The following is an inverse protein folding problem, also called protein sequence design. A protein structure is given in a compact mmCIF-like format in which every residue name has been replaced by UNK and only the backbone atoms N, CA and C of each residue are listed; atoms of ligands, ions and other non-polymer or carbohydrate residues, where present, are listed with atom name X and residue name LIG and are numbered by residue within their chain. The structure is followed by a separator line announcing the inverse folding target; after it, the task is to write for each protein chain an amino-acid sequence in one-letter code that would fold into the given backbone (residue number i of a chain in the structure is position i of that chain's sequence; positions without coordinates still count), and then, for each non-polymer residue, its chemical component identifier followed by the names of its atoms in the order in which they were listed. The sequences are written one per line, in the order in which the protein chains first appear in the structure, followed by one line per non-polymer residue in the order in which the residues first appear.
data_IF_820990964023
#
_entry.id   IF_820990964023
#
_cell.length_a   1.000
_cell.length_b   1.000
_cell.length_c   1.000
_cell.angle_alpha   90.00
_cell.angle_beta   90.00
_cell.angle_gamma   90.00
#
_symmetry.space_group_name_H-M   'P 1'
#
loop_
_entity.id
_entity.type
_entity.pdbx_description
1 polymer ?
#
# COMPACT_ATOMS: atom_id res chain seq x y z
N UNK A 1 -14.11 -8.12 -11.83
CA UNK A 1 -13.14 -7.24 -10.45
C UNK A 1 -13.49 -8.47 -9.23
N UNK A 2 -12.52 -9.60 -8.87
CA UNK A 2 -12.87 -10.49 -7.34
C UNK A 2 -11.85 -9.74 -6.72
N UNK A 3 -11.94 -9.70 -5.28
CA UNK A 3 -11.09 -9.24 -3.99
C UNK A 3 -10.67 -10.20 -3.09
N UNK A 4 -8.84 -10.24 -3.04
CA UNK A 4 -9.02 -11.39 -2.39
C UNK A 4 -8.11 -10.79 -0.98
N UNK A 5 -8.34 -11.68 -0.04
CA UNK A 5 -7.71 -11.26 1.31
C UNK A 5 -6.10 -12.23 1.42
N UNK A 6 -5.03 -11.67 1.79
CA UNK A 6 -3.86 -12.58 1.71
C UNK A 6 -3.24 -12.05 3.25
N UNK A 7 -3.54 -12.83 4.01
CA UNK A 7 -2.58 -12.96 5.54
C UNK A 7 -1.41 -12.88 5.07
N UNK A 8 -0.17 -11.30 5.97
CA UNK A 8 1.21 -11.77 6.22
C UNK A 8 1.58 -11.35 7.51
N UNK A 9 2.64 -12.21 7.96
CA UNK A 9 3.04 -11.52 9.05
C UNK A 9 4.06 -11.04 9.06
N UNK A 10 3.49 -9.80 10.51
CA UNK A 10 4.95 -9.02 10.99
C UNK A 10 6.58 -9.80 11.05
N UNK A 11 7.21 -9.06 10.78
CA UNK A 11 8.89 -9.89 11.12
C UNK A 11 8.64 -9.80 12.31
N UNK A 12 9.80 -10.33 12.97
CA UNK A 12 9.96 -10.04 14.34
C UNK A 12 10.32 -8.50 14.88
N UNK A 13 11.24 -8.07 14.11
CA UNK A 13 11.82 -6.70 14.20
C UNK A 13 10.50 -5.57 14.25
N UNK A 14 9.68 -5.59 12.80
CA UNK A 14 8.29 -4.80 12.61
C UNK A 14 7.48 -4.79 14.12
N UNK A 15 7.46 -6.29 14.49
CA UNK A 15 6.58 -6.38 15.76
C UNK A 15 7.12 -5.85 16.93
N UNK A 16 8.28 -5.77 17.25
CA UNK A 16 8.57 -5.43 18.29
C UNK A 16 8.57 -3.65 17.97
N UNK A 17 8.79 -2.98 16.99
CA UNK A 17 8.42 -1.70 16.79
C UNK A 17 7.03 -1.05 16.63
N UNK A 18 6.36 -1.93 16.62
CA UNK A 18 5.16 -1.77 16.23
C UNK A 18 4.82 -1.68 17.69
N UNK A 19 4.86 -2.46 18.71
CA UNK A 19 4.39 -2.67 19.99
C UNK A 19 4.74 -1.91 20.94
N UNK A 20 5.81 -1.56 21.03
CA UNK A 20 6.83 -0.03 21.59
C UNK A 20 5.88 1.31 20.94
N UNK A 21 5.73 1.65 19.85
CA UNK A 21 5.16 2.61 19.69
C UNK A 21 2.97 2.94 20.15
N UNK A 22 3.07 1.50 19.68
CA UNK A 22 1.37 1.17 20.52
C UNK A 22 1.54 1.40 22.11
N UNK A 23 2.52 1.10 23.03
CA UNK A 23 2.41 1.06 24.41
C UNK A 23 2.97 2.76 24.38
N UNK A 24 3.61 3.72 23.54
CA UNK A 24 3.93 4.89 24.11
C UNK A 24 2.56 5.89 23.76
N UNK A 25 2.01 5.32 22.79
CA UNK A 25 0.71 6.19 22.33
C UNK A 25 -0.37 5.94 23.33
N UNK A 26 -0.72 4.73 23.96
CA UNK A 26 -1.38 4.27 25.12
C UNK A 26 -0.95 5.27 26.24
N UNK A 27 0.24 5.54 26.57
CA UNK A 27 0.81 6.40 27.43
C UNK A 27 0.29 7.63 27.01
N UNK A 28 0.21 8.43 26.42
CA UNK A 28 0.42 9.80 25.24
C UNK A 28 -1.49 10.03 25.88
N UNK A 29 -1.90 9.03 25.20
CA UNK A 29 -3.57 9.19 25.10
C UNK A 29 -3.91 9.26 26.82
N UNK A 30 -3.90 8.26 27.50
CA UNK A 30 -3.89 8.63 29.16
C UNK A 30 -3.80 9.87 29.63
N UNK A 31 -3.29 10.60 28.99
CA UNK A 31 -2.90 12.45 29.93
C UNK A 31 -3.34 12.93 28.82
N UNK A 32 -4.03 12.90 27.80
CA UNK A 32 -4.64 14.41 26.90
C UNK A 32 -5.20 13.12 26.00
N UNK A 33 -6.45 15.01 25.41
CA UNK A 33 -7.43 14.63 25.07
C UNK A 33 -7.08 14.42 23.31
N UNK A 34 -7.72 13.31 22.72
CA UNK A 34 -7.19 12.96 21.46
C UNK A 34 -7.75 13.42 20.39
N UNK A 35 -6.92 14.63 19.78
CA UNK A 35 -7.66 14.78 18.04
C UNK A 35 -7.04 13.90 17.26
N UNK A 36 -8.08 14.37 15.94
CA UNK A 36 -8.38 13.76 14.83
C UNK A 36 -6.66 14.02 14.25
N UNK A 37 -6.13 15.02 14.49
CA UNK A 37 -4.90 14.80 13.72
C UNK A 37 -3.32 14.06 14.50
N UNK A 38 -3.40 14.21 15.95
CA UNK A 38 -2.94 13.41 16.66
C UNK A 38 -2.75 11.77 16.23
N UNK A 39 -4.36 11.28 16.16
CA UNK A 39 -4.95 9.91 16.31
C UNK A 39 -3.90 9.36 14.39
N UNK A 40 -4.54 10.48 13.23
CA UNK A 40 -4.20 10.23 12.02
C UNK A 40 -2.34 9.65 12.15
N UNK A 41 -1.48 10.95 12.57
CA UNK A 41 -0.09 10.78 12.34
C UNK A 41 0.01 9.68 13.34
N UNK A 42 -0.15 8.97 14.37
CA UNK A 42 -0.41 7.97 14.94
C UNK A 42 -0.39 6.53 14.05
N UNK A 43 -1.75 6.35 13.58
CA UNK A 43 -1.79 5.47 12.44
C UNK A 43 -1.02 5.70 10.95
N UNK A 44 -0.97 7.01 10.45
CA UNK A 44 0.14 6.54 9.62
C UNK A 44 1.69 5.90 10.00
N UNK A 45 2.42 6.36 11.39
CA UNK A 45 3.44 5.94 11.70
C UNK A 45 3.02 4.14 11.99
N UNK A 46 2.05 3.14 12.68
CA UNK A 46 2.12 2.18 12.95
C UNK A 46 1.25 1.65 11.15
N UNK A 47 1.28 2.02 10.36
CA UNK A 47 1.09 1.74 9.14
C UNK A 47 2.28 1.83 8.39
N UNK A 48 3.18 2.99 8.33
CA UNK A 48 4.97 2.73 8.01
C UNK A 48 5.58 1.74 8.27
N UNK A 49 5.33 1.72 10.18
CA UNK A 49 6.02 0.15 10.45
C UNK A 49 5.60 -1.30 9.67
N UNK A 50 4.68 -1.31 10.27
CA UNK A 50 3.93 -2.85 8.91
C UNK A 50 3.85 -2.66 7.86
N UNK A 51 4.37 -2.03 7.31
CA UNK A 51 4.63 -2.06 5.23
C UNK A 51 5.84 -1.90 4.94
N UNK A 52 6.54 -2.22 6.15
CA UNK A 52 8.07 -2.20 6.07
C UNK A 52 9.33 -0.99 6.15
N UNK A 53 8.85 0.54 6.24
CA UNK A 53 9.81 1.28 6.19
C UNK A 53 9.25 2.40 7.47
N UNK A 54 9.84 3.67 8.53
CA UNK A 54 9.51 4.54 8.95
C UNK A 54 10.53 5.69 8.80
N UNK A 55 10.25 6.74 9.19
CA UNK A 55 11.09 7.86 9.03
C UNK A 55 11.34 7.72 10.68
N UNK A 56 12.53 7.70 11.16
CA UNK A 56 13.20 8.32 12.64
C UNK A 56 13.40 9.64 12.48
N UNK A 57 13.08 9.87 13.90
CA UNK A 57 13.23 11.55 14.78
C UNK A 57 14.22 12.29 14.02
N UNK A 58 15.44 11.77 13.48
CA UNK A 58 16.38 12.85 12.41
C UNK A 58 16.20 12.79 11.01
N UNK A 59 15.14 12.08 10.65
CA UNK A 59 14.26 11.84 9.61
C UNK A 59 15.29 10.49 8.47
N UNK A 60 15.75 10.12 8.59
CA UNK A 60 16.27 9.01 8.27
C UNK A 60 15.48 8.10 7.97
N UNK A 61 15.50 7.30 7.18
CA UNK A 61 15.31 5.72 6.37
C UNK A 61 15.63 4.65 7.21
N UNK A 62 14.20 4.16 8.28
CA UNK A 62 14.61 3.09 8.87
C UNK A 62 13.51 2.08 8.29
N UNK A 63 14.49 1.15 7.43
CA UNK A 63 13.77 -0.09 6.76
C UNK A 63 13.58 -1.62 7.79
N UNK A 64 12.61 -2.18 7.48
CA UNK A 64 12.55 -3.02 8.43
C UNK A 64 12.41 -4.76 7.31
N UNK A 65 12.27 -5.56 8.03
CA UNK A 65 12.39 -6.96 7.43
C UNK A 65 11.11 -7.17 6.69
N UNK A 66 11.07 -7.49 5.25
CA UNK A 66 9.72 -7.57 4.51
C UNK A 66 9.32 -8.92 4.30
N UNK A 67 10.38 -9.95 4.26
CA UNK A 67 10.62 -10.99 3.53
C UNK A 67 9.06 -12.00 3.59
N UNK A 68 8.49 -11.86 4.78
CA UNK A 68 7.19 -13.04 4.68
C UNK A 68 5.88 -12.22 3.66
N UNK A 69 5.97 -10.53 3.91
CA UNK A 69 4.89 -9.74 3.09
C UNK A 69 5.77 -9.89 1.29
N UNK A 70 6.61 -9.69 1.42
CA UNK A 70 7.49 -10.11 0.17
C UNK A 70 7.22 -11.03 -0.95
N UNK A 71 7.47 -12.33 0.28
CA UNK A 71 7.38 -13.52 -0.65
C UNK A 71 5.64 -13.93 -0.67
N UNK A 72 4.50 -13.25 -0.24
CA UNK A 72 3.16 -13.41 -0.64
C UNK A 72 2.85 -12.80 -1.32
N UNK A 73 3.76 -11.37 -1.86
CA UNK A 73 3.73 -10.58 -2.78
C UNK A 73 4.07 -11.37 -4.19
N UNK A 74 5.41 -11.98 -4.42
CA UNK A 74 5.94 -12.90 -5.02
C UNK A 74 4.89 -13.78 -5.88
N UNK A 75 4.22 -14.48 -4.74
CA UNK A 75 3.35 -15.63 -5.33
C UNK A 75 2.07 -15.18 -5.78
N UNK A 76 1.79 -13.68 -5.47
CA UNK A 76 0.74 -13.43 -6.11
C UNK A 76 0.93 -12.41 -7.84
N UNK A 77 2.12 -12.36 -7.69
CA UNK A 77 2.75 -12.34 -9.22
C UNK A 77 3.29 -13.35 -9.99
N UNK A 78 3.52 -14.02 -9.38
CA UNK A 78 3.88 -15.30 -10.51
C UNK A 78 2.77 -16.32 -10.59
N UNK A 79 1.83 -16.21 -10.02
CA UNK A 79 0.13 -16.45 -10.34
C UNK A 79 -0.78 -15.47 -11.65
N UNK A 80 -0.43 -14.05 -11.97
CA UNK A 80 -0.71 -13.70 -12.75
C UNK A 80 -0.61 -13.66 -13.98
N UNK A 81 -1.55 -14.13 -14.64
CA UNK A 81 -1.46 -14.22 -16.15
C UNK A 81 -1.29 -12.83 -16.62
N UNK A 82 -0.89 -11.67 -16.62
CA UNK A 82 -0.68 -10.64 -16.92
C UNK A 82 -0.05 -9.82 -16.11
N UNK A 83 0.45 -8.94 -16.27
CA UNK A 83 1.08 -7.93 -15.66
C UNK A 83 0.23 -7.01 -14.40
N UNK A 84 0.98 -6.88 -13.45
CA UNK A 84 0.76 -6.56 -12.27
C UNK A 84 1.23 -4.69 -11.51
N UNK A 85 -0.21 -4.38 -11.09
CA UNK A 85 0.13 -3.02 -10.30
C UNK A 85 -0.08 -2.96 -8.77
N UNK A 86 1.01 -2.60 -8.26
CA UNK A 86 1.40 -2.52 -7.10
C UNK A 86 1.14 -1.11 -6.29
N UNK A 87 0.00 -1.45 -5.36
CA UNK A 87 -0.21 0.28 -4.88
C UNK A 87 0.29 -0.10 -3.46
N UNK A 88 0.64 1.07 -3.16
CA UNK A 88 2.07 1.30 -1.40
C UNK A 88 1.55 3.37 -1.47
N UNK A 89 0.93 3.13 -0.17
CA UNK A 89 0.77 4.84 0.57
C UNK A 89 2.17 5.34 0.40
N UNK A 90 3.23 4.70 0.80
CA UNK A 90 4.35 5.79 1.45
C UNK A 90 5.81 5.18 0.54
N UNK A 91 6.02 6.72 -0.47
CA UNK A 91 7.34 6.53 -0.73
C UNK A 91 8.68 5.69 -0.41
N UNK A 92 8.87 5.75 0.52
CA UNK A 92 9.93 4.46 1.12
C UNK A 92 9.69 3.00 1.09
N UNK A 93 8.10 2.89 1.00
CA UNK A 93 7.99 1.73 0.86
C UNK A 93 7.89 1.17 -0.38
N UNK A 94 7.23 1.86 -1.40
CA UNK A 94 7.41 1.62 -2.69
C UNK A 94 9.22 1.35 -3.22
N UNK A 95 10.17 2.15 -2.79
CA UNK A 95 11.40 2.65 -3.10
C UNK A 95 11.78 1.10 -2.23
N UNK A 96 11.47 0.51 -1.31
CA UNK A 96 11.47 -1.01 -0.58
C UNK A 96 11.41 -1.72 -1.56
N UNK A 97 10.08 -1.80 -1.82
CA UNK A 97 9.50 -2.64 -3.05
C UNK A 97 10.21 -3.06 -4.53
N UNK A 98 10.22 -1.82 -5.17
CA UNK A 98 11.25 -2.18 -6.29
C UNK A 98 12.62 -2.23 -6.36
N UNK A 99 13.74 -1.95 -5.39
CA UNK A 99 14.76 -2.81 -5.19
C UNK A 99 14.61 -4.01 -4.74
N UNK A 100 14.01 -4.29 -4.48
CA UNK A 100 13.48 -6.30 -4.10
C UNK A 100 13.13 -6.44 -5.38
N UNK A 101 12.21 -6.32 -6.31
CA UNK A 101 11.49 -6.92 -7.14
C UNK A 101 13.01 -6.90 -8.65
N UNK A 102 13.43 -5.77 -8.04
CA UNK A 102 15.29 -5.56 -9.56
C UNK A 102 15.89 -6.47 -8.99
N UNK A 103 16.33 -7.00 -7.75
CA UNK A 103 16.59 -7.90 -7.73
C UNK A 103 16.29 -9.45 -7.71
N UNK A 104 15.54 -9.76 -7.73
CA UNK A 104 14.43 -10.86 -8.47
C UNK A 104 14.39 -10.91 -9.80
N UNK A 105 15.27 -9.60 -10.70
CA UNK A 105 15.30 -9.64 -11.93
C UNK A 105 13.77 -9.46 -12.44
N UNK A 106 12.65 -8.90 -11.62
CA UNK A 106 11.04 -8.78 -12.17
C UNK A 106 11.38 -7.24 -12.70
N UNK A 107 11.08 -7.14 -14.13
CA UNK A 107 11.16 -5.30 -14.58
C UNK A 107 10.04 -5.17 -13.98
N UNK A 108 10.65 -3.55 -13.51
CA UNK A 108 9.49 -2.82 -12.58
C UNK A 108 9.76 -1.11 -12.84
N UNK A 109 8.70 -0.61 -12.26
CA UNK A 109 8.99 1.07 -12.78
C UNK A 109 8.07 1.64 -11.49
N UNK A 110 8.40 2.69 -11.04
CA UNK A 110 8.29 3.44 -10.06
C UNK A 110 7.17 4.61 -10.38
N UNK A 111 6.01 4.98 -10.10
CA UNK A 111 5.19 6.43 -10.35
C UNK A 111 4.88 6.88 -8.65
N UNK A 112 5.63 7.94 -8.40
CA UNK A 112 5.40 8.58 -7.38
C UNK A 112 4.79 10.05 -7.30
N UNK A 113 5.10 10.69 -6.46
CA UNK A 113 4.84 12.30 -6.41
C UNK A 113 6.25 12.93 -7.36
N UNK A 114 7.42 12.26 -7.10
CA UNK A 114 9.11 12.88 -7.70
C UNK A 114 9.07 12.55 -9.15
N UNK A 115 8.26 11.63 -10.11
CA UNK A 115 8.05 11.54 -10.84
C UNK A 115 7.50 12.31 -12.01
N UNK A 116 8.29 13.00 -12.63
CA UNK A 116 7.36 14.35 -13.54
C UNK A 116 6.85 13.78 -14.47
N UNK A 117 5.13 14.73 -14.55
CA UNK A 117 4.21 14.29 -15.39
C UNK A 117 4.74 13.90 -16.77
N UNK A 118 5.48 14.19 -18.02
CA UNK A 118 6.30 13.81 -18.93
C UNK A 118 6.70 12.19 -18.78
N UNK A 119 7.24 12.02 -17.73
CA UNK A 119 8.09 10.33 -17.27
C UNK A 119 7.01 9.52 -17.03
N UNK A 120 6.14 9.95 -16.39
CA UNK A 120 5.05 8.85 -15.95
C UNK A 120 3.84 8.78 -17.26
N UNK A 121 3.67 9.83 -18.02
CA UNK A 121 3.14 9.37 -19.60
C UNK A 121 3.84 8.42 -20.12
N UNK A 122 5.43 8.40 -20.47
CA UNK A 122 6.15 7.12 -21.07
C UNK A 122 5.87 6.30 -20.44
N UNK A 123 6.16 5.70 -18.77
CA UNK A 123 6.00 4.71 -18.02
C UNK A 123 5.02 4.09 -18.80
N UNK A 124 3.43 4.63 -18.13
CA UNK A 124 2.26 3.99 -18.78
C UNK A 124 2.01 3.49 -20.07
N UNK A 125 2.49 4.08 -21.01
CA UNK A 125 2.78 3.86 -22.46
C UNK A 125 3.63 2.90 -22.45
N UNK A 126 4.60 2.55 -22.17
CA UNK A 126 5.65 1.18 -22.28
C UNK A 126 5.09 0.08 -21.60
N UNK A 127 4.44 0.50 -20.25
CA UNK A 127 3.60 -0.64 -19.64
C UNK A 127 2.41 -1.21 -20.38
N UNK A 128 1.71 -0.48 -21.08
CA UNK A 128 -0.02 -0.52 -22.12
C UNK A 128 0.87 -1.42 -23.16
N UNK A 129 2.09 -1.24 -24.03
CA UNK A 129 1.78 -1.38 -25.47
C UNK A 129 3.11 -2.25 -25.53
N UNK A 130 4.10 -2.76 -24.62
CA UNK A 130 5.39 -3.35 -24.76
C UNK A 130 5.75 -4.68 -23.44
N UNK A 131 6.44 -5.65 -23.12
CA UNK A 131 6.45 -6.51 -22.30
C UNK A 131 6.85 -5.96 -20.92
N UNK A 132 7.58 -4.59 -21.05
CA UNK A 132 8.34 -4.23 -19.91
C UNK A 132 7.97 -2.88 -19.52
N UNK A 133 7.55 -2.37 -18.40
CA UNK A 133 7.86 -3.08 -17.65
C UNK A 133 6.70 -4.35 -16.75
N UNK A 134 6.63 -5.49 -16.18
CA UNK A 134 6.41 -6.00 -15.68
C UNK A 134 5.13 -6.01 -14.77
N UNK A 135 5.93 -4.82 -14.19
CA UNK A 135 5.35 -4.36 -12.53
C UNK A 135 5.24 -2.77 -12.89
N UNK A 136 4.12 -2.44 -12.31
CA UNK A 136 3.95 -1.11 -11.65
C UNK A 136 4.17 -1.00 -10.39
N UNK A 137 4.72 -0.15 -9.47
CA UNK A 137 4.75 0.01 -8.18
C UNK A 137 4.31 1.55 -7.84
N UNK A 138 3.07 1.78 -7.31
CA UNK A 138 2.55 3.11 -7.69
C UNK A 138 1.85 4.01 -6.59
N UNK A 139 2.15 4.96 -5.82
CA UNK A 139 1.65 6.05 -5.15
C UNK A 139 0.43 6.01 -5.35
N UNK A 140 -0.52 5.65 -4.61
CA UNK A 140 -2.04 5.40 -5.21
C UNK A 140 -2.44 6.78 -5.76
N UNK A 141 -2.23 8.04 -5.02
CA UNK A 141 -2.36 9.18 -5.48
C UNK A 141 -2.06 9.60 -6.87
N UNK A 142 -0.59 9.36 -7.10
CA UNK A 142 -0.47 9.45 -9.07
C UNK A 142 -1.07 8.38 -9.56
N UNK A 143 -1.69 7.61 -9.58
CA UNK A 143 -3.06 6.79 -10.58
C UNK A 143 -4.42 7.84 -10.62
N UNK A 144 -4.64 8.70 -9.81
CA UNK A 144 -5.60 9.81 -10.26
C UNK A 144 -6.05 10.23 -11.35
N UNK A 145 -4.60 10.05 -12.36
CA UNK A 145 -4.81 10.96 -13.57
C UNK A 145 -5.39 9.79 -14.90
N UNK A 146 -6.87 9.31 -15.09
CA UNK A 146 -7.79 9.00 -15.78
C UNK A 146 -7.04 7.95 -16.80
N UNK A 147 -5.84 7.15 -16.36
CA UNK A 147 -4.84 6.25 -17.44
C UNK A 147 -5.44 4.76 -16.84
N UNK A 148 -5.73 4.58 -18.34
CA UNK A 148 -6.38 3.04 -18.82
C UNK A 148 -4.77 2.12 -18.26
N UNK A 149 -4.78 0.92 -17.44
CA UNK A 149 -3.94 0.04 -16.79
C UNK A 149 -4.16 -1.54 -17.73
N UNK A 150 -5.28 -1.56 -18.56
CA UNK A 150 -5.94 -3.04 -19.25
C UNK A 150 -4.79 -4.20 -19.61
N UNK A 151 -3.22 -3.39 -19.61
CA UNK A 151 -1.94 -4.27 -19.45
C UNK A 151 -1.78 -5.31 -18.70
N UNK A 152 -2.71 -4.46 -17.45
CA UNK A 152 -2.86 -5.61 -15.91
C UNK A 152 -4.06 -6.42 -15.88
N UNK A 153 -4.12 -7.24 -15.26
CA UNK A 153 -5.51 -7.66 -14.69
C UNK A 153 -5.13 -8.46 -13.09
N UNK A 154 -4.41 -7.69 -12.56
CA UNK A 154 -3.83 -7.70 -11.14
C UNK A 154 -3.44 -6.64 -10.68
N UNK A 155 -4.48 -6.67 -9.34
CA UNK A 155 -3.91 -5.41 -8.63
C UNK A 155 -3.46 -5.94 -6.84
N UNK A 156 -2.00 -5.33 -6.53
CA UNK A 156 -1.69 -5.90 -5.27
C UNK A 156 -2.08 -4.52 -4.86
N UNK A 157 -2.17 -4.27 -3.52
CA UNK A 157 -2.40 -3.09 -2.59
C UNK A 157 -1.49 -3.97 -1.15
N UNK A 158 -0.53 -3.27 -1.09
CA UNK A 158 0.41 -3.52 -0.41
C UNK A 158 0.20 -3.32 1.09
N UNK A 159 -0.41 -2.09 0.74
CA UNK A 159 -1.41 -1.24 2.25
C UNK A 159 -2.26 -0.14 2.32
N UNK A 160 -3.01 -0.47 2.67
CA UNK A 160 -4.25 0.35 2.39
C UNK A 160 -3.60 1.60 2.23
N UNK A 161 -4.65 2.78 1.48
CA UNK A 161 -4.96 3.86 1.50
C UNK A 161 -5.87 4.23 2.34
N UNK A 162 -5.80 5.52 2.81
CA UNK A 162 -6.57 6.50 3.98
C UNK A 162 -7.45 6.90 2.61
N UNK A 163 -8.06 7.20 1.81
CA UNK A 163 -8.97 7.49 0.83
C UNK A 163 -9.71 6.69 0.05
N UNK A 164 -11.34 6.44 0.41
CA UNK A 164 -12.19 5.57 -0.08
C UNK A 164 -11.90 6.14 -1.59
N UNK A 165 -12.08 7.03 -2.23
CA UNK A 165 -12.04 7.70 -3.42
C UNK A 165 -11.01 7.49 -4.26
N UNK A 166 -9.47 7.33 -3.51
CA UNK A 166 -8.29 7.01 -4.42
C UNK A 166 -7.91 5.70 -4.50
N UNK A 167 -8.48 4.65 -3.23
CA UNK A 167 -9.26 3.20 -3.52
C UNK A 167 -9.80 3.21 -4.68
N UNK A 168 -11.24 3.45 -4.81
CA UNK A 168 -11.94 3.25 -5.84
C UNK A 168 -11.56 3.17 -7.49
N UNK A 169 -10.59 5.07 -7.15
CA UNK A 169 -10.38 4.59 -8.37
C UNK A 169 -9.05 4.27 -9.01
N UNK A 170 -7.82 4.10 -7.86
CA UNK A 170 -6.89 3.27 -8.34
C UNK A 170 -7.27 1.96 -8.96
N UNK A 171 -8.36 0.89 -8.29
CA UNK A 171 -8.78 -0.05 -8.47
C UNK A 171 -9.64 -0.07 -9.92
N UNK A 172 -9.91 0.86 -10.31
CA UNK A 172 -10.93 1.34 -11.73
C UNK A 172 -10.22 1.42 -12.80
N UNK A 173 -8.68 1.52 -12.79
CA UNK A 173 -7.44 1.96 -13.55
C UNK A 173 -7.83 0.56 -14.62
N UNK A 174 -7.60 -0.72 -13.63
CA UNK A 174 -7.75 -2.08 -14.42
C UNK A 174 -9.04 -2.44 -14.97
N UNK A 175 -9.95 -1.97 -14.59
CA UNK A 175 -11.31 -2.79 -14.94
C UNK A 175 -12.11 -1.94 -15.61
N UNK A 176 -11.49 -1.43 -17.08
CA UNK A 176 -12.61 -0.81 -18.07
C UNK A 176 -12.66 -1.08 -19.43
N UNK A 177 -12.74 -0.55 -20.12
CA UNK A 177 -13.61 -1.07 -21.52
C UNK A 177 -12.12 -1.64 -22.49
N UNK A 178 -12.00 -2.99 -22.72
CA UNK A 178 -10.81 -3.43 -23.29
C UNK A 178 -10.04 -4.39 -22.51
N UNK A 179 -10.83 -4.49 -21.06
CA UNK A 179 -10.30 -5.43 -20.58
C UNK A 179 -10.90 -6.81 -20.37
N UNK A 180 -10.40 -7.63 -21.04
CA UNK A 180 -10.69 -9.36 -21.57
C UNK A 180 -9.93 -10.25 -20.76
N UNK A 181 -9.88 -9.84 -19.49
CA UNK A 181 -9.44 -10.84 -18.49
C UNK A 181 -10.08 -10.44 -17.04
N UNK A 182 -10.61 -11.55 -15.80
CA UNK A 182 -10.67 -11.46 -14.86
C UNK A 182 -9.73 -10.14 -14.17
N UNK A 183 -10.19 -9.44 -13.57
CA UNK A 183 -9.41 -8.80 -12.76
C UNK A 183 -9.21 -8.98 -11.28
N UNK A 184 -8.37 -9.09 -10.67
CA UNK A 184 -8.22 -9.33 -9.20
C UNK A 184 -7.40 -8.11 -8.50
N UNK A 185 -8.23 -8.04 -7.31
CA UNK A 185 -7.45 -7.24 -6.85
C UNK A 185 -7.14 -8.06 -5.08
N UNK A 186 -6.06 -8.18 -4.56
CA UNK A 186 -5.39 -8.43 -3.66
C UNK A 186 -5.08 -7.84 -2.78
N UNK A 187 -5.68 -7.76 -1.37
CA UNK A 187 -5.49 -6.81 0.07
C UNK A 187 -4.37 -7.58 0.75
N UNK A 188 -3.12 -6.96 0.69
CA UNK A 188 -2.06 -7.85 1.99
C UNK A 188 -2.41 -7.27 3.24
N UNK A 189 -2.60 -7.76 4.51
CA UNK A 189 -2.87 -7.87 5.40
C UNK A 189 -1.78 -7.88 6.76
N UNK A 190 -1.11 -7.38 7.45
CA UNK A 190 -0.02 -7.96 8.07
C UNK A 190 -0.40 -7.61 9.39
N UNK A 191 -1.29 -6.41 9.99
CA UNK A 191 -1.10 -5.73 11.03
C UNK A 191 -2.91 -5.29 11.42
N UNK A 192 -3.13 -5.29 12.73
CA UNK A 192 -4.44 -4.74 12.93
C UNK A 192 -5.14 -3.36 12.63
N UNK A 193 -3.76 -2.34 12.63
CA UNK A 193 -4.01 -1.34 11.61
C UNK A 193 -4.67 -1.18 10.35
N UNK A 194 -3.84 -2.17 9.61
CA UNK A 194 -4.10 -2.35 8.01
C UNK A 194 -5.41 -3.32 8.10
N UNK A 195 -5.54 -4.17 8.54
CA UNK A 195 -7.10 -4.85 8.51
C UNK A 195 -8.56 -3.89 9.14
N UNK A 196 -8.12 -3.13 9.45
CA UNK A 196 -9.32 -2.02 10.11
C UNK A 196 -9.29 -1.12 9.32
N UNK A 197 -8.54 -0.51 8.67
CA UNK A 197 -8.44 0.24 7.64
C UNK A 197 -8.91 -0.43 6.20
N UNK A 198 -8.89 -1.41 5.68
CA UNK A 198 -9.61 -2.46 4.78
C UNK A 198 -11.03 -2.71 4.96
N UNK A 199 -11.23 -2.95 6.69
CA UNK A 199 -12.68 -2.92 7.07
C UNK A 199 -13.55 -1.67 6.87
N UNK A 200 -12.89 -0.46 7.06
CA UNK A 200 -13.39 0.40 6.58
C UNK A 200 -13.60 0.43 5.43
N UNK A 201 -12.90 0.34 4.31
CA UNK A 201 -12.43 0.85 2.54
C UNK A 201 -13.46 -0.24 2.28
N UNK A 202 -13.90 -1.42 2.55
CA UNK A 202 -14.36 -2.47 2.04
C UNK A 202 -15.90 -1.86 2.18
N UNK A 203 -16.29 -1.29 3.36
CA UNK A 203 -17.62 -1.38 3.68
C UNK A 203 -17.90 0.60 3.33
N UNK A 204 -17.37 1.41 2.41
CA UNK A 204 -17.38 2.46 1.88
C UNK A 204 -17.45 3.39 2.29
N UNK A 205 -16.61 3.29 4.10
CA UNK A 205 -16.78 4.41 5.13
C UNK A 205 -15.40 5.02 4.69
N UNK A 206 -15.33 6.29 4.72
CA UNK A 206 -13.70 7.06 5.11
C UNK A 206 -13.39 7.31 6.45
N UNK A 207 -12.10 6.88 6.26
CA UNK A 207 -11.43 6.71 7.20
C UNK A 207 -11.18 8.40 8.30
N UNK A 208 -11.39 9.53 7.58
CA UNK A 208 -11.53 10.49 8.64
C UNK A 208 -12.84 10.74 9.42
N UNK A 209 -13.51 9.72 9.23
CA UNK A 209 -15.07 9.51 9.78
C UNK A 209 -14.75 8.77 11.35
N UNK A 210 -13.79 8.00 11.16
CA UNK A 210 -13.52 7.08 11.81
C UNK A 210 -12.18 6.83 12.69
N UNK A 211 -11.80 7.86 12.56
CA UNK A 211 -10.34 8.14 12.72
C UNK A 211 -9.65 7.61 14.24
N UNK A 212 -10.58 8.47 15.27
CA UNK A 212 -10.66 8.51 16.13
C UNK A 212 -10.88 7.14 17.21
N UNK A 213 -12.22 6.56 16.89
CA UNK A 213 -12.87 5.56 16.90
C UNK A 213 -11.71 4.33 16.74
N UNK A 214 -11.22 4.16 15.28
CA UNK A 214 -9.90 3.34 14.80
C UNK A 214 -8.58 3.09 15.99
N UNK A 215 -8.18 5.13 16.23
CA UNK A 215 -7.52 5.00 17.14
C UNK A 215 -7.55 4.28 18.33
N UNK A 216 -8.35 4.74 19.20
CA UNK A 216 -9.17 3.62 20.48
C UNK A 216 -9.26 1.90 20.28
N UNK A 217 -9.73 2.00 19.15
CA UNK A 217 -9.70 0.34 18.84
C UNK A 217 -8.09 -0.19 19.07
N UNK A 218 -7.63 0.22 18.44
CA UNK A 218 -6.48 -0.06 17.95
C UNK A 218 -5.15 0.01 19.48
N UNK A 219 -5.46 0.95 20.21
CA UNK A 219 -5.08 0.90 21.43
C UNK A 219 -5.47 0.33 22.68
N UNK A 220 -6.86 -0.37 22.57
CA UNK A 220 -7.51 -1.19 23.33
C UNK A 220 -6.91 -2.65 23.50
#
# INVERSE_FOLDING_TARGET
MVYVKRDVELSRQQTKYYKALKEKLVIQAAGEEVTAKNAAIAMSKLLQIALGATYTDNKEVLEFDITDRYKVLREVIDESSKKVLIFAPFKNVINLIARKLTKDGISNEIICGDVPASKRTEIFRKFQSTDTPQVLVIQPQSAAHGVTLTAANTIVWWGPTSSLETYAQANARVHRAGQDHKCTVVQLRGSPVEKHVYALLDNRINLHEKIIDLYNEILA
#
